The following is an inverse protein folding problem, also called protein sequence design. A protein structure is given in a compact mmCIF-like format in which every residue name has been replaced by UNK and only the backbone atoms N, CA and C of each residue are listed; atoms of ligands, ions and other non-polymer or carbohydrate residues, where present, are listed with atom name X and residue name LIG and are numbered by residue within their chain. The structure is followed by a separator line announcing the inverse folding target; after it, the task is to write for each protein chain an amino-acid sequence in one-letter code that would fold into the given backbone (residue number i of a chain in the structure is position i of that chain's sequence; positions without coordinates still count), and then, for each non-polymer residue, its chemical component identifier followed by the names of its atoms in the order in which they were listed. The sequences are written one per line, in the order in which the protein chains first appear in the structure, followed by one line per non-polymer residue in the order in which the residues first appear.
data_IF_125765700956
#
_entry.id   IF_125765700956
#
_cell.length_a   1.000
_cell.length_b   1.000
_cell.length_c   1.000
_cell.angle_alpha   90.00
_cell.angle_beta   90.00
_cell.angle_gamma   90.00
#
_symmetry.space_group_name_H-M   'P 1'
#
loop_
_entity.id
_entity.type
_entity.pdbx_description
1 polymer ?
#
# COMPACT_ATOMS: atom_id res chain seq x y z
N UNK A 1 3.28 0.75 12.16
CA UNK A 1 3.95 1.49 11.24
C UNK A 1 4.01 2.86 11.72
N UNK A 2 2.76 3.36 11.48
CA UNK A 2 1.90 4.53 11.89
C UNK A 2 2.46 5.28 12.84
N UNK A 3 2.96 4.50 13.96
CA UNK A 3 3.93 4.95 15.29
C UNK A 3 5.28 5.45 15.11
N UNK A 4 5.84 4.63 14.19
CA UNK A 4 7.73 4.76 13.77
C UNK A 4 7.31 5.87 12.68
N UNK A 5 5.89 6.02 11.90
CA UNK A 5 5.85 7.16 10.80
C UNK A 5 5.66 8.38 12.00
N UNK A 6 5.05 8.16 12.71
CA UNK A 6 4.93 9.63 13.80
C UNK A 6 4.06 10.89 13.09
N UNK A 7 4.64 11.89 13.13
CA UNK A 7 4.58 13.31 12.07
C UNK A 7 5.71 13.65 11.09
N UNK A 8 6.15 12.41 10.59
CA UNK A 8 7.36 12.92 9.56
C UNK A 8 6.36 12.66 8.11
N UNK A 9 7.12 13.11 7.39
CA UNK A 9 6.38 12.94 5.96
C UNK A 9 6.29 12.01 5.60
N UNK A 10 7.20 11.55 5.61
CA UNK A 10 8.02 9.97 4.45
C UNK A 10 8.83 9.23 5.98
N UNK A 11 8.65 7.72 5.38
CA UNK A 11 9.50 7.51 7.23
C UNK A 11 11.14 7.96 7.10
N UNK A 12 11.68 7.96 5.52
CA UNK A 12 12.85 8.82 5.68
C UNK A 12 12.94 9.98 6.00
N UNK A 13 11.80 10.75 6.46
CA UNK A 13 12.38 12.57 6.96
C UNK A 13 11.23 12.99 5.91
N UNK A 14 12.41 14.25 5.37
CA UNK A 14 11.33 14.97 4.67
C UNK A 14 11.41 14.18 2.83
N UNK A 15 12.38 13.31 3.01
CA UNK A 15 12.45 12.65 1.38
C UNK A 15 11.89 11.32 1.56
N UNK A 16 11.75 10.24 0.39
CA UNK A 16 11.60 8.80 0.55
C UNK A 16 13.06 8.41 0.60
N UNK A 17 12.74 7.76 1.93
CA UNK A 17 14.06 6.97 2.25
C UNK A 17 13.82 5.03 2.10
N UNK A 18 14.54 4.51 2.44
CA UNK A 18 14.78 2.78 2.46
C UNK A 18 13.62 2.52 2.51
N UNK A 19 12.72 2.86 4.07
CA UNK A 19 11.31 2.16 4.12
C UNK A 19 10.57 2.64 3.18
N UNK A 20 10.37 3.85 3.02
CA UNK A 20 9.48 4.24 2.03
C UNK A 20 9.32 3.21 1.05
N UNK A 21 10.35 3.54 0.16
CA UNK A 21 10.54 2.13 -1.16
C UNK A 21 10.10 0.88 -0.95
N UNK A 22 10.89 0.69 0.43
CA UNK A 22 10.42 -1.35 1.14
C UNK A 22 8.75 -1.33 1.21
N UNK A 23 8.11 -0.11 1.42
CA UNK A 23 6.61 -0.60 2.49
C UNK A 23 5.72 -0.17 1.07
N UNK A 24 5.64 1.14 0.84
CA UNK A 24 4.81 2.05 -1.02
C UNK A 24 4.24 0.73 -1.50
N UNK A 25 4.82 -0.41 -2.20
CA UNK A 25 4.30 -1.65 -3.22
C UNK A 25 3.13 -2.17 -2.54
N UNK A 26 3.55 -2.09 -1.01
CA UNK A 26 2.28 -2.98 -0.56
C UNK A 26 0.77 -1.95 -0.92
N UNK A 27 0.77 -1.12 -1.12
CA UNK A 27 -0.26 -0.25 -0.64
C UNK A 27 -1.29 -0.41 -2.26
N UNK A 28 -0.74 -0.83 -3.27
CA UNK A 28 -1.27 -1.68 -4.54
C UNK A 28 -2.11 -2.85 -3.97
N UNK A 29 -1.79 -3.35 -3.16
CA UNK A 29 -2.64 -4.93 -2.43
C UNK A 29 -3.63 -4.70 -1.47
N UNK A 30 -3.99 -2.81 -0.94
CA UNK A 30 -5.10 -2.90 -0.04
C UNK A 30 -6.19 -3.44 -0.59
N UNK A 31 -6.45 -3.43 -1.61
CA UNK A 31 -7.75 -3.40 -2.00
C UNK A 31 -8.33 -5.18 -1.95
N UNK A 32 -6.82 -5.93 -2.00
CA UNK A 32 -7.32 -7.31 -1.95
C UNK A 32 -6.97 -7.78 -0.35
N UNK A 33 -6.55 -7.11 0.04
CA UNK A 33 -6.20 -7.10 2.23
C UNK A 33 -7.69 -6.82 2.01
N UNK A 34 -8.42 -5.95 1.94
CA UNK A 34 -9.81 -5.31 2.51
C UNK A 34 -11.05 -6.01 2.18
N UNK A 35 -10.70 -6.57 0.67
CA UNK A 35 -11.49 -7.49 0.08
C UNK A 35 -11.94 -9.28 0.79
N UNK A 36 -10.42 -9.67 1.06
CA UNK A 36 -10.61 -11.22 0.88
C UNK A 36 -9.74 -10.98 3.06
N UNK A 37 -9.53 -9.69 3.56
CA UNK A 37 -9.75 -9.83 5.18
C UNK A 37 -10.68 -9.21 5.57
N UNK A 38 -11.43 -8.61 5.16
CA UNK A 38 -12.58 -7.91 5.48
C UNK A 38 -12.14 -7.12 6.63
N UNK A 39 -11.74 -6.08 5.75
CA UNK A 39 -10.60 -5.32 6.82
C UNK A 39 -11.11 -3.94 5.85
N UNK A 40 -10.67 -2.35 6.84
CA UNK A 40 -10.97 -1.51 6.34
C UNK A 40 -9.65 -0.71 6.66
N UNK A 41 -9.06 -0.55 5.65
CA UNK A 41 -7.50 -0.15 6.31
C UNK A 41 -7.58 1.98 6.52
N UNK A 42 -8.31 2.52 5.45
CA UNK A 42 -8.34 3.59 5.80
C UNK A 42 -8.65 4.35 7.00
N UNK A 43 -9.98 2.98 7.58
CA UNK A 43 -10.73 3.60 9.04
C UNK A 43 -9.51 2.95 10.43
N UNK A 44 -9.32 2.36 9.95
CA UNK A 44 -8.18 1.49 11.17
C UNK A 44 -6.80 2.05 11.25
N UNK A 45 -6.07 2.89 9.85
CA UNK A 45 -5.30 3.25 9.83
C UNK A 45 -4.71 4.75 8.81
N UNK A 46 -5.33 5.70 9.42
CA UNK A 46 -4.97 6.89 8.51
C UNK A 46 -4.38 7.53 8.45
N UNK A 47 -3.44 7.38 9.40
CA UNK A 47 -1.90 8.26 8.72
C UNK A 47 -1.18 7.50 7.86
N UNK A 48 -1.39 6.43 7.88
CA UNK A 48 -0.75 5.22 7.01
C UNK A 48 -1.37 5.47 5.51
N UNK A 49 -2.30 5.52 5.51
CA UNK A 49 -3.30 6.17 4.12
C UNK A 49 -3.10 7.25 4.00
N UNK A 50 -2.90 8.03 4.56
CA UNK A 50 -2.61 9.49 4.25
C UNK A 50 -0.84 9.49 3.78
N UNK A 51 -0.23 8.91 4.35
CA UNK A 51 1.31 8.68 3.80
C UNK A 51 1.57 8.10 2.46
N UNK A 52 0.54 7.13 2.14
CA UNK A 52 0.34 6.36 0.35
C UNK A 52 0.43 7.18 -0.35
N UNK A 53 -1.11 7.95 0.27
CA UNK A 53 -1.55 9.37 -0.75
C UNK A 53 -0.37 10.80 -0.87
N UNK A 54 0.62 10.83 -0.39
CA UNK A 54 1.64 11.68 -0.58
C UNK A 54 2.97 10.96 -1.30
N UNK A 55 3.07 9.59 -1.10
CA UNK A 55 4.23 8.75 -2.10
C UNK A 55 3.68 8.74 -2.94
N UNK A 56 2.42 8.55 -3.30
CA UNK A 56 2.03 8.42 -4.91
C UNK A 56 1.70 9.89 -5.63
N UNK A 57 2.29 11.03 -4.98
CA UNK A 57 2.51 12.30 -6.05
C UNK A 57 3.65 11.84 -6.09
N UNK A 58 4.81 11.08 -5.61
CA UNK A 58 6.31 11.16 -6.72
C UNK A 58 5.95 10.76 -7.55
N UNK A 59 6.54 11.08 -8.88
CA UNK A 59 6.69 10.25 -10.22
C UNK A 59 7.29 9.41 -9.99
N UNK A 60 7.71 8.82 -9.57
CA UNK A 60 9.01 7.79 -9.33
C UNK A 60 8.43 6.78 -8.67
N UNK A 61 7.37 6.85 -8.03
CA UNK A 61 7.00 5.80 -7.05
C UNK A 61 5.68 5.35 -7.90
N UNK A 62 4.71 6.65 -8.71
CA UNK A 62 3.51 6.60 -9.36
C UNK A 62 3.47 5.48 -10.86
N UNK A 63 4.79 5.94 -11.19
CA UNK A 63 5.39 5.28 -12.49
C UNK A 63 6.09 3.87 -11.92
N UNK A 64 6.13 3.68 -11.33
CA UNK A 64 6.89 2.41 -10.25
C UNK A 64 5.79 1.10 -10.20
N UNK A 65 4.97 1.64 -9.38
CA UNK A 65 3.63 0.74 -9.10
C UNK A 65 2.66 0.70 -9.94
N UNK A 66 2.31 -0.52 -10.01
CA UNK A 66 0.95 -1.23 -10.79
C UNK A 66 -0.36 -0.92 -10.76
N UNK A 67 -0.93 -0.65 -11.41
CA UNK A 67 -2.51 -0.34 -11.12
C UNK A 67 -3.57 -1.09 -10.04
N UNK A 68 -3.41 -1.10 -9.17
CA UNK A 68 -4.34 -1.44 -7.54
C UNK A 68 -5.57 -2.61 -8.14
N UNK A 69 -6.40 -2.09 -9.39
CA UNK A 69 -7.17 -3.08 -9.65
C UNK A 69 -6.97 -4.06 -10.27
N UNK A 70 -5.42 -4.47 -11.09
CA UNK A 70 -4.92 -4.99 -11.83
C UNK A 70 -4.26 -6.23 -10.49
N UNK A 71 -3.64 -5.79 -9.69
CA UNK A 71 -2.98 -6.36 -8.41
C UNK A 71 -4.14 -7.29 -8.12
N UNK A 72 -5.32 -6.77 -7.82
CA UNK A 72 -6.84 -7.27 -7.46
C UNK A 72 -6.84 -8.51 -7.85
N UNK A 73 -7.00 -8.24 -9.22
CA UNK A 73 -6.81 -9.63 -10.07
C UNK A 73 -6.33 -10.81 -10.49
N UNK A 74 -4.84 -10.38 -10.62
CA UNK A 74 -4.11 -11.24 -9.76
C UNK A 74 -4.39 -12.09 -8.46
N UNK A 75 -4.64 -11.33 -7.64
CA UNK A 75 -4.68 -12.07 -6.27
C UNK A 75 -5.93 -13.14 -6.39
N UNK A 76 -7.17 -12.63 -6.96
CA UNK A 76 -8.34 -13.44 -7.78
C UNK A 76 -7.41 -14.82 -8.24
N UNK A 77 -6.57 -14.91 -9.06
CA UNK A 77 -6.21 -15.72 -9.76
C UNK A 77 -5.65 -16.57 -8.75
N UNK A 78 -4.41 -15.94 -8.34
CA UNK A 78 -3.25 -17.17 -6.97
C UNK A 78 -4.10 -17.70 -6.03
N UNK A 79 -5.25 -16.82 -6.15
CA UNK A 79 -6.35 -17.74 -4.88
C UNK A 79 -7.22 -19.09 -5.61
N UNK A 80 -7.60 -18.45 -6.84
CA UNK A 80 -8.13 -20.14 -7.51
C UNK A 80 -7.28 -21.14 -8.07
N UNK A 81 -5.32 -20.50 -8.22
CA UNK A 81 -4.62 -21.30 -8.50
C UNK A 81 -3.94 -22.27 -7.06
N UNK A 82 -4.05 -22.28 -6.32
CA UNK A 82 -3.57 -22.52 -4.74
C UNK A 82 -5.05 -23.13 -4.38
N UNK A 83 -6.54 -23.04 -4.66
CA UNK A 83 -7.10 -23.71 -4.37
C UNK A 83 -7.78 -22.95 -3.31
N UNK A 84 -7.77 -22.13 -2.94
CA UNK A 84 -8.84 -21.37 -1.07
C UNK A 84 -9.51 -20.20 -1.74
N UNK A 85 -9.82 -20.43 -2.67
CA UNK A 85 -11.51 -19.55 -3.41
C UNK A 85 -12.44 -20.76 -3.63
#
# INVERSE_FOLDING_TARGET
MEDQLGDKTYFGGDNIGFVDIALVPFSTWFKAYETFGNLNIESECPKFVAWVKRCLQKESVAKSLPDPHKVYELVVEIRKIIGIE
#
